data_IF_036725418601
#
_entry.id   IF_036725418601
#
_cell.length_a   1.000
_cell.length_b   1.000
_cell.length_c   1.000
_cell.angle_alpha   90.00
_cell.angle_beta   90.00
_cell.angle_gamma   90.00
#
_symmetry.space_group_name_H-M   'P 1'
#
loop_
_entity.id
_entity.type
_entity.pdbx_description
1 polymer ?
#
# COMPACT_ATOMS: atom_id res chain seq x y z
N UNK A 1 11.94 13.00 11.53
CA UNK A 1 12.97 12.43 11.64
C UNK A 1 13.49 12.03 10.71
N UNK A 2 15.17 12.38 11.11
CA UNK A 2 16.37 12.31 10.12
C UNK A 2 17.03 10.91 10.41
N UNK A 3 16.46 10.11 10.59
CA UNK A 3 16.65 8.73 11.07
C UNK A 3 16.75 8.18 9.46
N UNK A 4 18.11 7.32 9.38
CA UNK A 4 18.23 6.75 8.50
C UNK A 4 17.38 5.54 8.14
N UNK A 5 16.97 5.56 7.16
CA UNK A 5 15.75 4.47 6.66
C UNK A 5 16.58 3.39 6.09
N UNK A 6 15.99 1.70 6.31
CA UNK A 6 17.30 0.61 5.99
C UNK A 6 16.25 0.05 5.18
N UNK A 7 16.50 -0.52 4.22
CA UNK A 7 15.71 -1.77 3.73
C UNK A 7 16.06 -3.71 4.10
N UNK A 8 15.03 -3.66 4.53
CA UNK A 8 15.38 -5.48 5.16
C UNK A 8 14.73 -6.49 4.39
N UNK A 9 15.64 -6.95 3.74
CA UNK A 9 14.91 -8.05 3.14
C UNK A 9 14.62 -9.56 3.97
N UNK A 10 13.38 -10.08 3.52
CA UNK A 10 12.26 -11.13 4.73
C UNK A 10 12.03 -12.18 4.03
N UNK A 11 12.17 -13.17 4.93
CA UNK A 11 12.30 -14.63 4.24
C UNK A 11 10.65 -15.39 3.73
N UNK A 12 11.08 -16.48 4.33
CA UNK A 12 9.37 -16.89 3.58
C UNK A 12 8.27 -16.88 4.40
N UNK A 13 8.57 -16.80 5.53
CA UNK A 13 7.43 -16.29 6.17
C UNK A 13 6.66 -15.22 5.97
N UNK A 14 7.43 -14.06 5.65
CA UNK A 14 6.63 -12.70 4.87
C UNK A 14 5.42 -12.84 4.10
N UNK A 15 5.66 -14.30 3.10
CA UNK A 15 5.11 -14.95 1.68
C UNK A 15 3.78 -15.36 2.33
N UNK A 16 3.87 -15.89 3.24
CA UNK A 16 2.53 -16.71 4.41
C UNK A 16 1.99 -15.57 4.76
N UNK A 17 2.40 -14.40 5.43
CA UNK A 17 1.95 -13.11 5.70
C UNK A 17 0.86 -12.59 5.01
N UNK A 18 1.65 -12.47 3.29
CA UNK A 18 0.96 -11.70 2.58
C UNK A 18 -0.97 -12.24 1.84
N UNK A 19 -0.52 -13.76 2.03
CA UNK A 19 -1.05 -14.81 1.56
C UNK A 19 -2.53 -14.47 2.35
N UNK A 20 -2.48 -14.47 4.26
CA UNK A 20 -3.15 -14.67 4.69
C UNK A 20 -3.63 -12.91 4.53
N UNK A 21 -3.01 -11.93 4.97
CA UNK A 21 -3.46 -10.43 4.81
C UNK A 21 -4.64 -10.51 3.33
N UNK A 22 -4.41 -10.90 2.47
CA UNK A 22 -5.01 -10.77 1.29
C UNK A 22 -5.57 -11.50 1.09
N UNK A 23 -5.98 -12.60 2.03
CA UNK A 23 -7.23 -13.47 1.91
C UNK A 23 -8.55 -12.78 3.05
N UNK A 24 -7.90 -11.91 3.64
CA UNK A 24 -8.65 -11.27 4.90
C UNK A 24 -9.14 -10.12 3.70
N UNK A 25 -8.51 -8.87 2.85
CA UNK A 25 -8.98 -8.03 1.60
C UNK A 25 -10.10 -7.88 1.53
N UNK A 26 -10.43 -6.97 0.67
CA UNK A 26 -11.60 -6.67 -0.17
C UNK A 26 -11.38 -7.19 -1.80
N UNK A 27 -11.85 -6.25 -2.61
CA UNK A 27 -11.69 -6.52 -4.50
C UNK A 27 -10.17 -6.49 -4.41
N UNK A 28 -9.71 -6.05 -4.23
CA UNK A 28 -8.07 -5.97 -4.63
C UNK A 28 -7.82 -7.19 -4.11
N UNK A 29 -7.57 -7.11 -2.72
CA UNK A 29 -6.91 -8.50 -2.67
C UNK A 29 -7.63 -9.96 -2.82
N UNK A 30 -8.74 -10.02 -3.14
CA UNK A 30 -9.60 -11.03 -3.93
C UNK A 30 -9.10 -11.47 -5.43
N UNK A 31 -8.30 -10.14 -6.10
CA UNK A 31 -7.58 -10.61 -7.60
C UNK A 31 -6.14 -10.67 -7.39
N UNK A 32 -5.60 -10.03 -6.17
CA UNK A 32 -4.24 -10.63 -5.84
C UNK A 32 -4.11 -11.84 -5.60
N UNK A 33 -4.68 -12.04 -4.57
CA UNK A 33 -4.29 -13.77 -3.99
C UNK A 33 -4.48 -14.82 -5.21
N UNK A 34 -5.22 -14.56 -6.34
CA UNK A 34 -5.46 -15.91 -7.26
C UNK A 34 -4.39 -15.06 -8.56
N UNK A 35 -3.77 -14.31 -8.64
CA UNK A 35 -2.62 -13.64 -9.67
C UNK A 35 -1.37 -13.61 -9.75
N UNK A 36 -1.13 -12.88 -8.15
CA UNK A 36 -0.20 -12.61 -8.19
C UNK A 36 1.10 -14.15 -7.51
N UNK A 37 2.16 -14.34 -8.27
CA UNK A 37 2.96 -15.28 -8.40
C UNK A 37 4.04 -14.73 -7.17
N UNK A 38 3.85 -14.89 -5.94
CA UNK A 38 5.02 -14.06 -5.32
C UNK A 38 6.04 -14.81 -5.31
N UNK A 39 6.69 -15.92 -5.42
CA UNK A 39 8.23 -16.51 -6.44
C UNK A 39 8.52 -15.64 -7.48
N UNK A 40 7.56 -14.31 -8.08
CA UNK A 40 8.60 -13.45 -8.98
C UNK A 40 8.82 -12.07 -8.27
N UNK A 41 8.91 -12.08 -7.00
CA UNK A 41 9.39 -10.91 -6.26
C UNK A 41 9.96 -11.46 -5.17
N UNK A 42 10.19 -10.41 -4.37
CA UNK A 42 11.09 -10.32 -3.14
C UNK A 42 10.45 -9.54 -2.54
N UNK A 43 10.10 -9.85 -1.05
CA UNK A 43 9.77 -9.55 -0.35
C UNK A 43 10.70 -8.71 0.85
N UNK A 44 10.16 -7.10 1.30
CA UNK A 44 11.40 -6.32 1.68
C UNK A 44 10.31 -5.28 2.95
N UNK A 45 10.69 -5.16 4.00
CA UNK A 45 10.14 -3.59 4.84
C UNK A 45 11.39 -2.63 4.82
N UNK A 46 10.77 -1.36 5.07
CA UNK A 46 11.86 -0.35 5.09
C UNK A 46 11.34 0.12 6.35
N UNK A 47 12.64 0.21 7.21
CA UNK A 47 12.41 0.64 9.00
C UNK A 47 13.74 1.73 9.14
N UNK A 48 13.61 2.57 10.25
CA UNK A 48 14.37 2.77 10.66
C UNK A 48 15.38 2.29 11.36
N UNK A 49 16.58 2.57 11.17
CA UNK A 49 18.38 1.88 11.53
C UNK A 49 17.77 1.09 12.52
N UNK A 50 17.32 2.24 13.76
CA UNK A 50 17.54 1.91 15.49
C UNK A 50 16.23 1.18 15.45
N UNK A 51 15.75 0.85 15.03
CA UNK A 51 14.34 -0.21 14.93
C UNK A 51 14.62 -2.04 15.79
N UNK A 52 13.44 -2.37 16.29
CA UNK A 52 13.39 -3.57 17.03
C UNK A 52 13.28 -5.04 16.04
N UNK A 53 14.20 -4.50 15.20
CA UNK A 53 14.83 -5.67 14.10
C UNK A 53 14.93 -7.03 14.89
N UNK A 54 14.83 -7.61 16.17
CA UNK A 54 14.83 -8.66 16.43
C UNK A 54 13.29 -9.46 16.26
N UNK A 55 12.05 -8.44 16.14
CA UNK A 55 10.74 -8.71 16.13
C UNK A 55 10.35 -8.67 14.56
N UNK A 56 11.45 -8.44 13.78
CA UNK A 56 10.67 -8.22 12.64
C UNK A 56 10.15 -8.93 11.41
N UNK A 57 9.85 -10.37 11.70
CA UNK A 57 9.15 -11.41 11.66
C UNK A 57 7.73 -11.16 12.49
N UNK A 58 7.88 -10.41 12.98
CA UNK A 58 6.23 -10.35 14.08
C UNK A 58 5.11 -9.37 13.38
N UNK A 59 4.90 -9.74 12.00
CA UNK A 59 3.92 -8.35 10.96
C UNK A 59 2.63 -8.63 11.47
N UNK A 60 1.86 -8.94 12.55
CA UNK A 60 0.90 -8.78 12.75
C UNK A 60 1.16 -8.46 14.48
N UNK A 61 1.89 -7.79 15.24
CA UNK A 61 2.41 -6.90 16.26
C UNK A 61 3.02 -5.50 15.97
N UNK A 62 2.90 -4.92 17.01
CA UNK A 62 3.30 -3.43 17.36
C UNK A 62 4.69 -3.83 17.49
N UNK A 63 5.40 -2.76 18.08
CA UNK A 63 6.36 -2.40 18.72
C UNK A 63 7.77 -3.25 18.18
N UNK A 64 8.12 -2.58 16.78
CA UNK A 64 9.09 -2.79 15.75
C UNK A 64 9.44 -1.00 15.92
N UNK A 65 8.66 -0.24 16.15
CA UNK A 65 9.56 1.32 15.91
C UNK A 65 9.80 1.55 17.66
N UNK A 66 10.89 2.21 17.80
CA UNK A 66 11.53 2.48 19.13
C UNK A 66 10.65 3.56 19.48
N UNK A 67 10.18 3.72 20.74
CA UNK A 67 9.49 4.67 21.38
C UNK A 67 10.26 6.07 21.41
N UNK A 68 11.48 6.20 20.94
CA UNK A 68 12.15 6.95 21.75
C UNK A 68 12.47 8.14 21.39
N UNK A 69 11.27 9.16 21.76
CA UNK A 69 10.77 10.62 22.22
C UNK A 69 9.06 10.90 22.29
N UNK A 70 8.74 9.72 22.64
CA UNK A 70 7.59 9.95 22.69
C UNK A 70 6.93 10.03 24.66
N UNK A 71 6.38 11.58 24.86
CA UNK A 71 6.65 11.91 26.27
C UNK A 71 5.64 10.75 27.07
N UNK A 72 6.00 10.02 27.84
CA UNK A 72 5.30 9.19 28.68
C UNK A 72 4.16 9.93 29.52
N UNK A 73 3.44 10.20 29.18
CA UNK A 73 2.57 10.75 30.35
C UNK A 73 0.55 10.78 29.47
N UNK A 74 -0.24 9.94 30.24
CA UNK A 74 -1.41 10.09 30.24
C UNK A 74 -2.59 10.72 29.30
N UNK A 75 -2.29 10.70 28.01
CA UNK A 75 -2.98 11.97 27.09
C UNK A 75 -2.91 10.51 25.94
N UNK A 76 -3.69 10.26 25.10
CA UNK A 76 -3.25 9.35 23.86
C UNK A 76 -2.77 9.67 22.81
N UNK A 77 -1.37 9.38 23.30
CA UNK A 77 -0.39 9.10 21.96
C UNK A 77 -0.09 8.82 20.94
N UNK A 78 -0.13 9.49 20.10
CA UNK A 78 0.03 8.81 18.73
C UNK A 78 1.35 8.14 18.79
N UNK A 79 0.71 6.65 18.57
CA UNK A 79 1.83 5.54 17.85
C UNK A 79 2.75 5.65 16.83
N UNK A 80 3.81 5.78 17.16
CA UNK A 80 4.70 5.53 16.09
C UNK A 80 4.42 4.93 14.41
N UNK A 81 4.49 5.61 13.44
CA UNK A 81 4.56 5.02 12.63
C UNK A 81 5.12 5.01 11.27
N UNK A 82 4.98 4.84 10.07
CA UNK A 82 6.19 5.12 8.90
C UNK A 82 4.81 6.06 7.85
N UNK A 83 3.56 6.31 8.23
CA UNK A 83 3.03 7.05 7.41
C UNK A 83 3.30 8.02 6.45
N UNK A 84 3.48 8.95 6.42
CA UNK A 84 4.37 10.18 5.79
C UNK A 84 5.39 9.47 4.83
N UNK A 85 6.27 8.49 5.68
CA UNK A 85 7.71 8.24 5.01
C UNK A 85 7.13 7.03 3.84
N UNK A 86 6.11 6.72 3.93
CA UNK A 86 5.58 5.47 2.76
C UNK A 86 4.39 6.40 2.25
N UNK A 87 3.80 7.53 2.47
CA UNK A 87 3.59 8.12 1.41
C UNK A 87 4.32 9.16 0.90
N UNK A 88 5.42 9.52 1.21
CA UNK A 88 6.64 9.89 0.02
C UNK A 88 7.21 8.83 -0.74
N UNK A 89 7.30 7.42 -0.29
CA UNK A 89 7.64 5.96 -1.11
C UNK A 89 6.71 5.97 -2.26
N UNK A 90 5.38 6.46 -2.21
CA UNK A 90 4.37 5.65 -3.09
C UNK A 90 4.72 7.38 -4.19
N UNK A 91 4.74 8.76 -3.86
CA UNK A 91 4.58 9.46 -4.72
C UNK A 91 5.90 9.86 -5.45
N UNK A 92 7.26 9.45 -4.63
CA UNK A 92 8.54 9.29 -6.05
C UNK A 92 7.69 7.98 -6.96
N UNK A 93 7.21 7.09 -5.87
CA UNK A 93 7.01 6.18 -7.50
C UNK A 93 5.87 6.70 -8.20
N UNK A 94 4.94 7.51 -7.96
CA UNK A 94 4.04 8.00 -8.74
C UNK A 94 5.29 9.21 -9.68
N UNK A 95 5.66 9.84 -9.33
CA UNK A 95 6.72 10.88 -10.24
C UNK A 95 7.50 10.73 -11.02
N UNK A 96 7.91 8.89 -10.96
CA UNK A 96 8.79 8.04 -11.48
C UNK A 96 8.63 8.06 -13.00
N UNK A 97 7.25 8.07 -13.65
CA UNK A 97 6.85 7.95 -14.95
C UNK A 97 5.13 8.20 -14.81
N UNK A 98 4.68 8.76 -16.13
CA UNK A 98 3.71 9.13 -16.41
C UNK A 98 2.86 8.36 -16.57
N UNK A 99 2.75 7.24 -16.70
CA UNK A 99 2.27 5.83 -16.58
C UNK A 99 2.41 4.99 -15.49
N UNK A 100 2.14 5.89 -14.30
CA UNK A 100 2.37 5.17 -12.90
C UNK A 100 1.31 5.33 -12.12
N UNK A 101 0.69 4.12 -11.34
CA UNK A 101 -0.25 4.87 -10.99
C UNK A 101 -0.11 3.53 -9.18
N UNK A 102 -0.87 4.18 -9.02
CA UNK A 102 -1.40 3.60 -7.07
C UNK A 102 -2.67 2.90 -7.07
N UNK A 103 -3.39 1.89 -6.90
CA UNK A 103 -4.32 1.46 -5.97
C UNK A 103 -4.50 1.61 -4.46
N UNK A 104 -4.85 1.80 -3.99
CA UNK A 104 -5.12 1.81 -2.25
C UNK A 104 -6.28 1.29 -2.11
N UNK A 105 -6.63 -0.04 -1.68
CA UNK A 105 -8.30 -0.53 -1.42
C UNK A 105 -8.78 0.33 0.37
N UNK A 106 -9.83 0.18 0.19
CA UNK A 106 -10.53 0.98 1.54
C UNK A 106 -11.44 -0.19 1.61
N UNK A 107 -10.73 -1.46 2.57
CA UNK A 107 -11.83 -2.67 3.29
C UNK A 107 -12.87 -2.27 3.62
N UNK A 108 -13.10 -0.94 4.20
CA UNK A 108 -14.15 -0.61 5.24
C UNK A 108 -15.55 0.35 4.42
N UNK A 109 -14.81 0.73 3.42
CA UNK A 109 -15.95 1.59 2.58
C UNK A 109 -16.98 0.84 1.19
N UNK A 110 -17.76 1.59 1.12
CA UNK A 110 -18.78 1.12 0.19
C UNK A 110 -18.74 2.28 -0.33
N UNK A 111 -19.39 2.21 -1.75
CA UNK A 111 -19.64 3.35 -2.71
C UNK A 111 -21.18 4.06 -2.15
N UNK A 112 -21.77 3.63 -1.32
CA UNK A 112 -23.50 4.40 -1.01
C UNK A 112 -22.67 5.27 0.43
N UNK A 113 -21.36 4.88 0.66
CA UNK A 113 -21.39 5.77 2.15
C UNK A 113 -20.96 7.24 1.71
N UNK A 114 -21.07 8.24 2.33
CA UNK A 114 -20.79 9.23 2.69
C UNK A 114 -19.28 9.77 2.90
N UNK A 115 -19.07 10.56 2.09
CA UNK A 115 -17.75 11.38 2.56
C UNK A 115 -16.59 10.78 2.44
N UNK A 116 -16.56 9.32 1.15
CA UNK A 116 -15.59 8.70 1.09
C UNK A 116 -14.78 8.80 0.00
N UNK A 117 -15.15 10.46 -0.64
CA UNK A 117 -13.94 11.50 -1.91
C UNK A 117 -12.88 12.12 -1.19
N UNK A 118 -11.72 12.16 -1.57
CA UNK A 118 -10.78 12.27 -1.07
C UNK A 118 -10.30 13.08 -2.64
N UNK A 119 -10.51 14.81 -1.89
CA UNK A 119 -9.44 15.73 -3.24
C UNK A 119 -8.72 15.41 -3.40
N UNK A 120 -8.75 15.68 -4.79
CA UNK A 120 -7.12 15.16 -5.68
C UNK A 120 -7.36 13.57 -6.09
N UNK A 121 -7.99 12.91 -5.71
CA UNK A 121 -7.86 11.23 -6.27
C UNK A 121 -9.28 11.15 -6.72
N UNK A 122 -9.19 9.37 -7.24
CA UNK A 122 -10.33 8.84 -8.16
C UNK A 122 -11.06 7.67 -7.46
N UNK A 123 -11.97 7.45 -7.40
CA UNK A 123 -12.56 6.00 -6.41
C UNK A 123 -12.87 5.35 -7.91
N UNK A 124 -12.42 4.01 -7.64
CA UNK A 124 -12.53 2.39 -8.83
C UNK A 124 -13.58 2.46 -7.41
N UNK A 125 -14.89 1.95 -8.38
CA UNK A 125 -16.40 1.14 -8.00
C UNK A 125 -16.01 -0.29 -8.51
N UNK A 126 -16.38 -1.02 -7.87
CA UNK A 126 -16.57 -2.69 -8.05
C UNK A 126 -17.39 -3.01 -7.71
N UNK A 127 -19.00 -3.68 -7.61
CA UNK A 127 -19.56 -4.45 -6.95
C UNK A 127 -19.93 -3.65 -5.42
N UNK A 128 -20.03 -2.35 -5.57
CA UNK A 128 -20.15 -1.60 -4.16
C UNK A 128 -18.58 -1.49 -3.33
N UNK A 129 -17.38 -2.12 -3.86
CA UNK A 129 -16.08 -1.91 -3.11
C UNK A 129 -15.54 -0.86 -3.38
N UNK A 130 -14.65 0.23 -2.81
CA UNK A 130 -14.02 1.21 -3.19
C UNK A 130 -12.70 0.65 -3.69
N UNK A 131 -11.63 1.47 -4.22
CA UNK A 131 -10.19 1.78 -4.57
C UNK A 131 -10.16 2.58 -4.95
N UNK A 132 -9.20 3.82 -3.72
CA UNK A 132 -8.74 4.74 -4.39
C UNK A 132 -7.47 4.59 -5.47
N UNK A 133 -8.01 5.33 -6.49
CA UNK A 133 -7.02 5.50 -7.77
C UNK A 133 -5.92 7.14 -7.60
N UNK A 134 -4.62 6.92 -7.54
CA UNK A 134 -3.50 7.98 -7.58
C UNK A 134 -2.89 7.62 -9.11
N UNK A 135 -2.64 8.84 -9.34
CA UNK A 135 -1.84 8.94 -10.91
C UNK A 135 -0.46 10.03 -11.00
N UNK A 136 0.03 9.81 -11.69
CA UNK A 136 1.64 10.37 -11.96
C UNK A 136 1.71 11.83 -11.25
N UNK A 137 0.30 12.54 -11.13
CA UNK A 137 0.02 13.75 -11.18
C UNK A 137 -0.69 13.76 -9.63
N UNK A 138 -0.75 12.73 -9.07
CA UNK A 138 -1.23 13.41 -7.77
C UNK A 138 0.06 14.06 -6.74
N UNK A 139 -0.53 14.66 -5.94
CA UNK A 139 0.64 15.37 -5.16
C UNK A 139 0.18 15.04 -3.86
N UNK A 140 1.74 14.80 -2.97
CA UNK A 140 1.96 14.48 -2.14
C UNK A 140 1.06 14.34 -0.93
N UNK A 141 0.56 15.37 -0.56
CA UNK A 141 -0.81 15.89 0.72
C UNK A 141 -2.13 14.70 0.20
N UNK A 142 -2.38 14.41 -0.79
CA UNK A 142 -3.37 13.20 -1.53
C UNK A 142 -3.10 12.17 -1.20
N UNK A 143 -1.72 12.29 -1.66
CA UNK A 143 -1.71 10.33 -1.17
C UNK A 143 -0.86 10.08 0.37
N UNK A 144 -0.86 11.16 1.22
CA UNK A 144 -0.38 11.06 2.33
C UNK A 144 -2.41 10.66 2.95
N UNK A 145 -3.77 11.96 2.56
CA UNK A 145 -4.34 11.83 3.01
C UNK A 145 -5.35 10.27 2.60
N UNK A 146 -5.05 9.45 1.26
CA UNK A 146 -5.70 8.01 1.49
C UNK A 146 -4.64 7.11 2.20
N UNK A 147 -3.52 7.07 2.28
CA UNK A 147 -2.90 6.43 3.22
C UNK A 147 -3.50 6.64 4.50
N UNK A 148 -3.37 7.88 4.97
CA UNK A 148 -4.30 7.64 6.17
C UNK A 148 -5.57 6.91 6.93
N UNK A 149 -6.63 7.63 5.08
CA UNK A 149 -7.84 7.22 5.27
C UNK A 149 -8.16 5.48 5.25
N UNK A 150 -7.23 4.91 4.21
CA UNK A 150 -7.15 3.01 4.15
C UNK A 150 -6.83 2.93 5.71
N UNK A 151 -5.80 3.33 6.45
CA UNK A 151 -5.15 2.49 7.76
C UNK A 151 -6.07 2.12 8.87
N UNK A 152 -7.09 3.15 8.27
CA UNK A 152 -8.37 3.27 9.34
C UNK A 152 -8.33 1.37 10.37
N UNK A 153 -8.38 0.89 9.40
CA UNK A 153 -8.71 -0.40 9.10
C UNK A 153 -7.26 -1.03 9.86
N UNK A 154 -7.16 -2.81 10.37
CA UNK A 154 -6.39 -3.32 11.34
C UNK A 154 -5.56 -4.14 9.15
N UNK A 155 -6.69 -3.76 8.40
CA UNK A 155 -5.91 -3.84 7.48
C UNK A 155 -5.49 -2.83 6.00
N UNK A 156 -4.58 -2.72 5.73
CA UNK A 156 -4.29 -2.02 4.34
C UNK A 156 -3.36 -2.80 3.07
N UNK A 157 -4.02 -2.90 2.23
CA UNK A 157 -3.24 -3.45 0.92
C UNK A 157 -3.58 -2.20 -0.46
N UNK A 158 -2.37 -2.04 -0.71
CA UNK A 158 -2.04 -1.59 -2.31
C UNK A 158 -1.18 -1.77 -2.92
N UNK A 159 -0.97 -1.15 -4.32
CA UNK A 159 -0.22 -1.71 -5.37
C UNK A 159 -0.26 -0.15 -6.39
N UNK A 160 1.57 -0.57 -6.54
CA UNK A 160 1.88 0.36 -7.17
C UNK A 160 2.51 -0.44 -8.70
N UNK A 161 1.68 -0.03 -9.79
CA UNK A 161 1.77 -0.17 -11.36
C UNK A 161 2.11 0.35 -12.15
N UNK A 162 2.56 0.30 -13.22
CA UNK A 162 3.13 0.98 -14.44
C UNK A 162 1.99 0.51 -15.95
N UNK A 163 1.92 2.02 -16.90
CA UNK A 163 0.74 1.11 -17.75
C UNK A 163 -0.02 1.91 -18.27
N UNK A 164 -0.99 1.57 -19.34
CA UNK A 164 -2.22 2.46 -20.20
C UNK A 164 -2.92 2.31 -18.96
N UNK A 165 -3.63 3.19 -17.84
CA UNK A 165 -4.44 3.37 -17.61
C UNK A 165 -5.72 3.85 -18.58
N UNK A 166 -7.29 3.52 -18.56
CA UNK A 166 -8.20 4.02 -19.27
C UNK A 166 -7.88 5.43 -18.79
N UNK A 167 -8.55 6.84 -19.67
CA UNK A 167 -8.74 7.66 -19.35
C UNK A 167 -9.08 8.29 -17.82
N UNK A 168 -8.76 7.95 -16.98
CA UNK A 168 -9.16 8.29 -16.01
C UNK A 168 -8.70 9.78 -15.40
N UNK A 169 -10.07 10.71 -15.21
CA UNK A 169 -10.08 12.01 -15.29
C UNK A 169 -9.99 12.12 -13.54
N UNK A 170 -8.96 12.62 -12.45
CA UNK A 170 -9.25 13.05 -11.22
C UNK A 170 -10.58 13.42 -10.73
N UNK A 171 -10.66 13.19 -9.72
CA UNK A 171 -11.92 13.73 -8.70
C UNK A 171 -13.24 13.14 -9.63
N UNK A 172 -12.83 11.73 -9.94
CA UNK A 172 -14.00 11.30 -10.43
C UNK A 172 -14.58 9.80 -9.96
N UNK A 173 -15.48 9.65 -9.61
CA UNK A 173 -15.75 7.92 -9.00
C UNK A 173 -16.17 7.38 -10.86
N UNK A 174 -15.39 5.87 -10.90
CA UNK A 174 -15.40 5.11 -12.01
C UNK A 174 -15.92 3.75 -11.88
N UNK A 175 -16.97 3.18 -12.22
CA UNK A 175 -17.10 1.90 -12.35
C UNK A 175 -16.85 1.20 -13.00
N UNK A 176 -16.05 0.24 -12.96
CA UNK A 176 -14.99 -0.63 -13.71
C UNK A 176 -15.52 -2.02 -13.59
N UNK A 177 -15.34 -2.63 -14.82
CA UNK A 177 -15.73 -4.05 -14.80
C UNK A 177 -14.24 -5.02 -14.20
N UNK A 178 -14.56 -6.60 -14.32
CA UNK A 178 -13.57 -7.47 -13.68
C UNK A 178 -12.39 -7.50 -14.98
N UNK A 179 -12.57 -7.01 -16.46
CA UNK A 179 -11.86 -7.28 -16.89
C UNK A 179 -10.37 -5.50 -17.08
N UNK A 180 -11.25 -4.71 -16.30
CA UNK A 180 -10.85 -3.64 -16.24
C UNK A 180 -9.63 -3.68 -14.75
N UNK A 181 -10.10 -4.37 -14.09
CA UNK A 181 -9.30 -4.09 -12.91
C UNK A 181 -8.49 -5.36 -13.03
N UNK A 182 -9.18 -6.48 -13.54
CA UNK A 182 -7.57 -7.53 -14.10
C UNK A 182 -6.52 -6.73 -15.21
N UNK A 183 -6.66 -5.87 -15.79
CA UNK A 183 -5.74 -5.57 -16.47
C UNK A 183 -5.08 -4.37 -15.25
N UNK A 184 -5.59 -3.18 -14.60
CA UNK A 184 -4.45 -2.81 -13.66
C UNK A 184 -3.82 -4.03 -13.04
N UNK A 185 -4.46 -4.67 -12.36
CA UNK A 185 -3.46 -5.81 -11.50
C UNK A 185 -2.19 -6.73 -12.49
N UNK A 186 -2.46 -6.51 -13.79
CA UNK A 186 -1.59 -7.23 -15.08
C UNK A 186 0.04 -6.51 -14.71
N UNK A 187 0.46 -5.49 -14.30
CA UNK A 187 1.40 -4.91 -14.38
C UNK A 187 1.80 -4.65 -13.30
N UNK A 188 1.68 -4.47 -12.13
CA UNK A 188 2.27 -4.58 -10.30
C UNK A 188 3.44 -4.63 -10.69
N UNK A 189 4.19 -3.91 -9.92
CA UNK A 189 5.52 -3.63 -9.66
C UNK A 189 5.80 -3.62 -8.03
N UNK A 190 5.47 -3.36 -7.57
CA UNK A 190 4.82 -3.42 -5.93
C UNK A 190 3.35 -3.77 -5.27
N UNK A 191 3.46 -4.79 -4.20
CA UNK A 191 2.05 -4.80 -3.71
C UNK A 191 2.65 -4.04 -2.39
N UNK A 192 1.85 -3.50 -1.35
CA UNK A 192 2.04 -3.16 -0.68
C UNK A 192 0.83 -3.59 0.82
N UNK A 193 1.41 -3.69 2.18
CA UNK A 193 0.48 -4.52 2.78
C UNK A 193 0.85 -3.46 4.41
N UNK A 194 0.02 -3.52 5.30
CA UNK A 194 0.45 -2.53 6.20
C UNK A 194 0.52 -4.00 7.05
N UNK A 195 1.66 -3.79 8.21
CA UNK A 195 2.42 -4.70 8.99
C UNK A 195 2.83 -3.73 10.39
N UNK A 196 2.99 -4.66 11.73
CA UNK A 196 3.79 -4.75 12.17
C UNK A 196 2.47 -3.48 13.44
N UNK A 197 0.87 -3.78 13.37
CA UNK A 197 -0.35 -3.15 14.00
C UNK A 197 -0.04 -1.74 13.45
N UNK A 198 0.04 -1.14 11.99
CA UNK A 198 0.25 -0.34 11.56
C UNK A 198 1.64 0.58 11.76
N UNK A 199 2.32 0.06 12.41
CA UNK A 199 3.60 0.70 13.13
C UNK A 199 4.43 0.99 11.67
N UNK A 200 4.33 0.04 10.32
CA UNK A 200 5.26 -0.07 9.19
C UNK A 200 4.17 -0.79 7.85
N UNK A 201 5.03 -1.47 7.12
CA UNK A 201 4.66 -1.67 5.66
C UNK A 201 5.67 -2.40 5.21
N UNK A 202 5.13 -3.88 4.60
CA UNK A 202 5.62 -5.24 3.64
C UNK A 202 5.55 -4.53 2.30
N UNK A 203 6.34 -4.54 1.59
CA UNK A 203 6.30 -4.42 0.15
C UNK A 203 7.01 -5.79 -0.19
N UNK A 204 6.22 -6.02 -1.78
CA UNK A 204 6.87 -7.20 -2.11
C UNK A 204 6.69 -6.61 -3.12
N UNK A 205 8.17 -6.74 -4.22
CA UNK A 205 8.25 -6.30 -5.37
C UNK A 205 8.40 -7.37 -6.69
N UNK A 206 8.17 -6.85 -7.53
CA UNK A 206 8.47 -8.19 -8.85
C UNK A 206 9.63 -7.95 -9.13
N UNK A 207 10.44 -8.98 -9.17
CA UNK A 207 12.13 -8.91 -9.60
C UNK A 207 11.90 -8.44 -11.21
N UNK A 208 12.93 -7.60 -11.58
CA UNK A 208 13.21 -7.22 -12.56
C UNK A 208 13.78 -8.66 -13.33
N UNK A 209 13.11 -8.89 -14.39
CA UNK A 209 13.51 -9.78 -15.40
C UNK A 209 14.58 -9.67 -16.22
N UNK A 210 15.95 -9.59 -16.23
CA UNK A 210 16.85 -9.41 -16.59
C UNK A 210 16.82 -9.97 -17.92
N UNK A 211 16.07 -10.54 -18.63
CA UNK A 211 15.75 -11.33 -19.93
C UNK A 211 14.95 -11.20 -21.30
N UNK A 212 13.68 -10.32 -20.97
CA UNK A 212 12.28 -10.52 -21.61
C UNK A 212 12.19 -8.91 -22.28
N UNK A 213 13.31 -7.97 -22.22
CA UNK A 213 13.74 -6.54 -23.06
C UNK A 213 14.37 -7.19 -23.99
N UNK A 214 13.89 -8.20 -24.88
CA UNK A 214 14.54 -7.98 -26.28
C UNK A 214 13.01 -7.84 -27.01
#
# INVERSE_FOLDING_TARGET
>A
MKDEMMQYQLDGKAKVYIEEHLAAGGMLSEIMIHRLNLNLGDVYTILPRDAHIKQIDRYKAGGILNDAGLPKGQSWEQVPNLDEYFSKFIFDYLSSSDDSYCLIEDVLAYSSDKNIEINGSSLLVHNKSITYFLGATSELEVVLNVVKQCKTAWHFVGILARGDVFNIVKNTTIQISDNQLKTLCRNIQVLLLGAYDGEGYLCWERKKNSELEK
#
